data_IF_682355021205
#
_entry.id   IF_682355021205
#
_cell.length_a   1.000
_cell.length_b   1.000
_cell.length_c   1.000
_cell.angle_alpha   90.00
_cell.angle_beta   90.00
_cell.angle_gamma   90.00
#
_symmetry.space_group_name_H-M   'P 1'
#
loop_
_entity.id
_entity.type
_entity.pdbx_description
1 polymer ?
#
# COMPACT_ATOMS: atom_id res chain seq x y z
N UNK A 1 2.84 6.69 13.59
CA UNK A 1 3.39 6.80 12.40
C UNK A 1 2.82 8.30 12.06
N UNK A 2 3.54 9.41 10.84
CA UNK A 2 3.74 10.20 10.47
C UNK A 2 1.84 10.34 10.86
N UNK A 3 1.63 11.69 11.71
CA UNK A 3 -0.23 12.01 11.43
C UNK A 3 -0.22 13.42 10.60
N UNK A 4 1.04 14.02 10.22
CA UNK A 4 0.74 15.30 9.47
C UNK A 4 1.07 15.40 8.12
N UNK A 5 0.71 13.92 7.51
CA UNK A 5 0.76 13.16 6.31
C UNK A 5 -0.61 12.68 5.68
N UNK A 6 -1.43 13.76 4.92
CA UNK A 6 -2.59 13.82 4.70
C UNK A 6 -3.17 12.38 3.65
N UNK A 7 -4.02 11.53 3.23
CA UNK A 7 -3.80 10.51 2.37
C UNK A 7 -4.32 10.92 0.94
N UNK A 8 -4.52 12.24 0.86
CA UNK A 8 -4.90 12.92 -0.32
C UNK A 8 -3.20 13.27 -0.93
N UNK A 9 -2.47 13.04 -0.39
CA UNK A 9 -0.67 12.94 -0.88
C UNK A 9 -0.82 11.81 -2.02
N UNK A 10 -1.50 10.89 -1.72
CA UNK A 10 -1.31 9.31 -2.15
C UNK A 10 -1.91 9.22 -3.79
N UNK A 11 -3.52 10.14 -3.71
CA UNK A 11 -4.43 9.69 -4.58
C UNK A 11 -3.79 10.57 -6.19
N UNK A 12 -4.39 9.78 -7.10
CA UNK A 12 -3.94 10.14 -8.29
C UNK A 12 -4.47 11.11 -8.81
N UNK A 13 -3.84 12.18 -9.25
CA UNK A 13 -4.09 13.80 -10.10
C UNK A 13 -5.75 13.34 -11.02
N UNK A 14 -6.02 13.93 -11.00
CA UNK A 14 -7.42 14.33 -11.84
C UNK A 14 -7.37 13.78 -13.30
N UNK A 15 -6.56 14.41 -14.04
CA UNK A 15 -6.28 13.39 -15.43
C UNK A 15 -5.99 12.33 -15.29
N UNK A 16 -5.85 11.52 -14.65
CA UNK A 16 -6.06 9.66 -13.97
C UNK A 16 -8.07 9.62 -13.42
N UNK A 17 -8.82 9.94 -13.99
CA UNK A 17 -9.89 9.74 -13.30
C UNK A 17 -10.13 8.37 -13.93
N UNK A 18 -9.61 7.40 -14.66
CA UNK A 18 -9.83 6.32 -15.20
C UNK A 18 -8.73 5.15 -14.07
N UNK A 19 -8.20 5.19 -13.03
CA UNK A 19 -7.57 4.53 -11.98
C UNK A 19 -8.95 4.96 -10.70
N UNK A 20 -8.77 3.41 -10.44
CA UNK A 20 -10.03 3.13 -9.33
C UNK A 20 -9.32 2.54 -8.10
N UNK A 21 -8.56 2.23 -7.93
CA UNK A 21 -7.52 1.26 -7.46
C UNK A 21 -5.89 1.03 -7.14
N UNK A 22 -5.33 1.91 -5.89
CA UNK A 22 -4.18 2.22 -5.66
C UNK A 22 -4.04 0.56 -5.06
N UNK A 23 -3.28 -0.04 -5.61
CA UNK A 23 -2.34 -1.24 -5.13
C UNK A 23 -0.76 -1.37 -4.55
N UNK A 24 -0.47 -1.89 -3.56
CA UNK A 24 1.54 -1.60 -3.53
C UNK A 24 1.58 -3.17 -3.96
N UNK A 25 3.25 -3.24 -4.51
CA UNK A 25 3.62 -4.37 -5.20
C UNK A 25 5.25 -4.62 -4.03
N UNK A 26 5.50 -5.39 -3.81
CA UNK A 26 6.88 -6.15 -3.80
C UNK A 26 7.58 -7.15 -4.17
N UNK A 27 8.62 -7.66 -3.88
CA UNK A 27 9.40 -8.78 -4.52
C UNK A 27 8.19 -10.40 -4.45
N UNK A 28 7.29 -10.27 -3.54
CA UNK A 28 6.91 -11.56 -3.57
C UNK A 28 5.26 -11.25 -4.45
N UNK A 29 4.93 -10.06 -4.96
CA UNK A 29 4.09 -9.44 -5.43
C UNK A 29 2.97 -8.24 -5.06
N UNK A 30 1.62 -8.55 -5.24
CA UNK A 30 0.08 -7.63 -5.02
C UNK A 30 0.25 -7.69 -3.12
N UNK A 31 -0.09 -6.47 -2.71
CA UNK A 31 -0.37 -6.34 -1.39
C UNK A 31 -1.67 -5.76 -1.61
N UNK A 32 -2.51 -6.40 -0.88
CA UNK A 32 -3.63 -5.75 -0.81
C UNK A 32 -4.22 -5.48 0.52
N UNK A 33 -3.38 -5.83 1.73
CA UNK A 33 -3.65 -5.88 3.17
C UNK A 33 -3.97 -4.35 3.17
N UNK A 34 -3.81 -3.23 2.79
CA UNK A 34 -3.85 -1.78 3.00
C UNK A 34 -4.02 -1.20 0.97
N UNK A 35 -5.25 -1.01 0.56
CA UNK A 35 -5.17 0.25 -0.51
C UNK A 35 -5.95 1.15 -0.55
N UNK A 36 -6.05 1.77 -1.65
CA UNK A 36 -6.91 2.77 -1.86
C UNK A 36 -8.00 2.39 -3.05
N UNK A 37 -9.03 2.56 -2.57
CA UNK A 37 -10.43 2.54 -3.55
C UNK A 37 -11.08 3.51 -3.67
N UNK A 38 -11.60 3.93 -5.16
CA UNK A 38 -12.37 5.19 -5.16
C UNK A 38 -13.81 4.46 -5.41
N UNK A 39 -14.64 5.73 -4.73
CA UNK A 39 -16.32 5.09 -4.35
C UNK A 39 -16.63 5.80 -5.61
N UNK A 40 -16.81 4.40 -6.58
CA UNK A 40 -17.15 4.16 -8.17
C UNK A 40 -18.14 3.26 -8.48
N UNK A 41 -18.62 2.80 -9.63
CA UNK A 41 -19.54 1.48 -9.83
C UNK A 41 -18.48 0.56 -10.23
N UNK A 42 -17.18 0.93 -10.94
CA UNK A 42 -15.69 0.04 -11.34
C UNK A 42 -15.78 -0.41 -9.60
N UNK A 43 -15.49 -0.13 -8.88
CA UNK A 43 -15.41 -0.74 -7.67
C UNK A 43 -16.54 -1.20 -6.74
N UNK A 44 -17.91 -1.35 -7.00
CA UNK A 44 -18.55 -2.23 -6.35
C UNK A 44 -18.66 -3.56 -7.44
N UNK A 45 -18.23 -3.36 -8.99
CA UNK A 45 -18.08 -4.29 -9.32
C UNK A 45 -16.92 -5.29 -9.02
N UNK A 46 -16.00 -4.77 -8.69
CA UNK A 46 -14.65 -5.34 -8.52
C UNK A 46 -14.66 -5.99 -7.13
N UNK A 47 -15.69 -5.65 -6.10
CA UNK A 47 -16.03 -5.98 -4.64
C UNK A 47 -17.18 -7.14 -4.64
N UNK A 48 -18.03 -7.12 -5.64
CA UNK A 48 -18.81 -8.31 -6.16
C UNK A 48 -18.43 -9.23 -6.18
N UNK A 49 -17.63 -9.32 -7.45
CA UNK A 49 -16.86 -10.04 -8.45
C UNK A 49 -15.80 -10.94 -6.72
N UNK A 50 -15.12 -9.97 -6.41
CA UNK A 50 -14.30 -10.48 -5.02
C UNK A 50 -15.49 -11.39 -4.48
N UNK A 51 -15.81 -10.99 -3.74
CA UNK A 51 -17.20 -11.92 -3.08
C UNK A 51 -18.17 -13.09 -3.45
N UNK A 52 -18.30 -12.94 -4.84
CA UNK A 52 -18.65 -14.23 -5.42
C UNK A 52 -17.56 -14.97 -5.75
N UNK A 53 -15.95 -14.48 -5.97
CA UNK A 53 -15.50 -14.95 -6.48
C UNK A 53 -15.32 -17.06 -5.70
N UNK A 54 -15.36 -17.16 -4.73
CA UNK A 54 -15.19 -18.70 -3.59
C UNK A 54 -16.52 -19.22 -4.65
N UNK A 55 -17.78 -18.63 -4.70
CA UNK A 55 -18.71 -19.82 -5.46
C UNK A 55 -18.55 -19.83 -6.72
N UNK A 56 -17.33 -19.50 -7.95
CA UNK A 56 -17.60 -20.15 -9.30
C UNK A 56 -15.80 -20.57 -9.21
N UNK A 57 -14.87 -20.40 -7.98
CA UNK A 57 -13.75 -20.97 -7.91
C UNK A 57 -13.30 -21.53 -7.01
N UNK A 58 -12.08 -22.16 -6.15
CA UNK A 58 -11.95 -22.78 -4.64
C UNK A 58 -12.54 -21.86 -3.55
N UNK A 59 -13.12 -22.82 -3.30
CA UNK A 59 -14.42 -22.15 -2.00
C UNK A 59 -13.45 -21.94 -0.81
N UNK A 60 -12.41 -21.95 -0.78
CA UNK A 60 -11.11 -22.07 -0.14
C UNK A 60 -10.44 -20.93 -0.13
N UNK A 61 -10.39 -20.01 -1.30
CA UNK A 61 -9.78 -18.80 -1.94
C UNK A 61 -10.36 -18.41 -1.08
N UNK A 62 -9.27 -17.15 0.10
CA UNK A 62 -9.35 -16.13 0.89
C UNK A 62 -9.66 -14.53 -0.03
N UNK A 63 -10.54 -13.89 0.49
CA UNK A 63 -10.74 -12.53 0.06
C UNK A 63 -9.71 -11.86 -0.45
N UNK A 64 -8.01 -12.14 0.06
CA UNK A 64 -7.27 -11.35 -0.86
C UNK A 64 -6.76 -12.01 -1.56
N UNK A 65 -6.70 -13.46 -1.82
CA UNK A 65 -6.70 -14.09 -2.85
C UNK A 65 -7.43 -13.90 -3.99
N UNK A 66 -8.58 -13.66 -3.78
CA UNK A 66 -9.83 -13.63 -4.89
C UNK A 66 -9.79 -12.36 -5.37
N UNK A 67 -9.63 -10.99 -4.52
CA UNK A 67 -9.31 -9.68 -5.69
C UNK A 67 -7.42 -9.88 -6.24
N UNK A 68 -6.56 -10.25 -6.07
CA UNK A 68 -5.77 -10.50 -6.26
C UNK A 68 -5.43 -11.30 -8.06
N UNK A 69 -6.45 -12.44 -7.73
CA UNK A 69 -6.73 -13.33 -9.38
C UNK A 69 -7.71 -11.92 -10.37
N UNK A 70 -8.65 -11.73 -9.32
CA UNK A 70 -9.65 -10.59 -10.26
C UNK A 70 -8.75 -9.35 -11.03
N UNK A 71 -7.72 -8.85 -10.04
CA UNK A 71 -6.93 -7.99 -10.87
C UNK A 71 -5.93 -8.13 -12.08
N UNK A 72 -5.36 -9.75 -11.71
CA UNK A 72 -4.23 -9.89 -12.81
C UNK A 72 -4.99 -10.71 -14.36
N UNK A 73 -6.14 -11.25 -13.68
CA UNK A 73 -6.85 -12.07 -14.51
C UNK A 73 -7.84 -11.54 -15.91
N UNK A 74 -8.37 -10.28 -15.17
CA UNK A 74 -9.44 -9.27 -16.34
C UNK A 74 -8.66 -8.15 -16.41
N UNK A 75 -8.61 -7.41 -17.80
CA UNK A 75 -8.48 -6.39 -18.09
C UNK A 75 -8.99 -5.48 -17.81
N UNK A 76 -10.35 -6.05 -17.39
CA UNK A 76 -11.11 -4.33 -17.07
C UNK A 76 -10.68 -4.12 -15.36
N UNK A 77 -10.75 -4.86 -14.76
CA UNK A 77 -9.92 -4.70 -13.62
C UNK A 77 -8.55 -4.36 -13.73
N UNK A 78 -7.10 -4.79 -14.34
CA UNK A 78 -6.04 -4.37 -14.68
C UNK A 78 -5.77 -3.14 -14.99
N UNK A 79 -6.29 -2.43 -15.73
CA UNK A 79 -6.28 -1.30 -16.93
C UNK A 79 -6.52 0.09 -15.49
N UNK A 80 -7.66 -0.22 -14.64
CA UNK A 80 -7.84 0.93 -13.86
C UNK A 80 -7.42 0.61 -12.03
N UNK A 81 -5.95 -0.22 -12.26
CA UNK A 81 -5.21 -0.18 -10.92
C UNK A 81 -4.20 -0.14 -11.30
N UNK A 82 -3.36 0.91 -10.58
CA UNK A 82 -2.14 1.57 -10.30
C UNK A 82 -0.89 0.55 -9.20
N UNK A 83 -0.15 0.33 -9.25
CA UNK A 83 1.05 -0.19 -8.09
C UNK A 83 1.84 0.87 -8.06
N UNK A 84 1.51 1.23 -6.79
CA UNK A 84 2.19 1.83 -5.88
C UNK A 84 3.28 1.51 -4.59
N UNK A 85 4.94 2.95 -4.64
CA UNK A 85 5.69 2.32 -3.12
C UNK A 85 4.72 1.67 -1.97
N UNK A 86 5.43 0.76 -1.60
CA UNK A 86 4.85 0.12 -0.08
C UNK A 86 4.84 1.02 0.51
N UNK A 87 6.23 2.15 0.54
CA UNK A 87 6.48 3.03 1.70
C UNK A 87 5.59 4.16 1.72
N UNK A 88 4.55 4.47 0.83
CA UNK A 88 3.58 5.48 0.63
C UNK A 88 2.45 5.07 1.96
N UNK A 89 1.84 3.46 1.85
CA UNK A 89 0.61 3.55 2.90
C UNK A 89 0.94 1.92 3.07
N UNK A 90 1.65 1.20 3.11
CA UNK A 90 1.97 -0.31 3.34
C UNK A 90 3.12 -1.30 3.87
N UNK A 91 3.93 0.06 4.26
CA UNK A 91 5.21 -0.23 4.20
C UNK A 91 5.50 -1.36 5.59
N UNK A 92 6.73 -2.13 5.10
CA UNK A 92 6.93 -3.07 5.85
C UNK A 92 7.88 -2.64 7.55
N UNK A 93 7.80 -3.46 8.34
CA UNK A 93 8.37 -3.13 9.37
C UNK A 93 9.91 -3.17 9.63
N UNK A 94 10.41 -2.18 10.28
CA UNK A 94 11.93 -2.38 10.15
C UNK A 94 12.25 -2.28 11.93
N UNK A 95 13.22 -3.49 12.43
CA UNK A 95 13.78 -3.83 13.29
C UNK A 95 14.27 -2.08 14.35
N UNK A 96 13.82 -2.20 15.28
CA UNK A 96 14.43 -0.57 15.90
C UNK A 96 15.85 -0.83 15.84
N UNK A 97 16.91 -1.70 16.26
CA UNK A 97 18.15 -1.98 16.42
C UNK A 97 18.82 -2.20 15.04
N UNK A 98 19.00 -1.34 14.28
CA UNK A 98 19.92 -1.44 12.58
C UNK A 98 20.44 -2.67 12.92
N UNK A 99 20.45 -3.59 11.68
CA UNK A 99 20.99 -4.74 11.00
C UNK A 99 20.26 -5.99 11.19
N UNK A 100 19.05 -5.51 12.06
CA UNK A 100 18.06 -6.86 12.00
C UNK A 100 17.43 -7.50 11.03
N UNK A 101 17.67 -8.05 9.67
CA UNK A 101 17.22 -8.65 8.86
C UNK A 101 16.17 -9.59 9.26
N UNK A 102 14.83 -9.30 9.21
CA UNK A 102 13.66 -10.04 8.72
C UNK A 102 13.45 -10.29 7.67
N UNK A 103 14.22 -11.54 7.34
CA UNK A 103 14.63 -12.34 6.11
C UNK A 103 13.91 -12.13 5.05
N UNK A 104 13.95 -10.79 3.72
CA UNK A 104 13.62 -10.97 2.26
C UNK A 104 12.97 -9.18 2.05
N UNK A 105 13.27 -8.88 2.87
CA UNK A 105 12.31 -6.99 2.28
C UNK A 105 13.43 -6.40 2.39
N UNK A 106 13.49 -5.58 1.26
CA UNK A 106 14.59 -4.52 1.00
C UNK A 106 14.10 -3.44 1.70
N UNK A 107 15.51 -2.73 2.35
CA UNK A 107 15.15 -1.41 2.95
C UNK A 107 13.85 -0.50 2.38
N UNK A 108 14.15 -0.52 0.96
CA UNK A 108 13.39 0.20 0.17
C UNK A 108 11.46 -0.41 0.30
N UNK A 109 11.11 -0.92 1.14
CA UNK A 109 10.22 -1.47 1.58
C UNK A 109 9.86 -1.17 2.97
N UNK A 110 10.31 -0.76 3.91
CA UNK A 110 10.34 -0.80 5.05
C UNK A 110 9.97 0.84 5.28
N UNK A 111 9.49 0.91 6.85
CA UNK A 111 8.73 1.82 6.90
C UNK A 111 10.09 3.23 7.57
N UNK A 112 9.95 4.18 7.12
CA UNK A 112 10.97 5.12 7.19
C UNK A 112 10.67 6.35 8.71
N UNK A 113 11.31 7.40 8.99
CA UNK A 113 10.89 8.37 9.67
C UNK A 113 10.20 9.25 8.31
N UNK A 114 8.89 10.03 8.99
CA UNK A 114 7.84 10.81 7.88
C UNK A 114 6.63 9.66 7.03
N UNK A 115 7.42 8.38 6.99
CA UNK A 115 6.20 7.63 6.33
C UNK A 115 4.68 7.45 7.35
N UNK A 116 3.82 7.30 6.26
CA UNK A 116 2.36 6.99 6.91
C UNK A 116 1.67 5.78 8.20
N UNK A 117 2.41 4.87 7.35
CA UNK A 117 1.54 3.90 8.54
C UNK A 117 2.64 2.21 8.47
N UNK A 118 3.10 1.69 9.30
CA UNK A 118 3.63 0.58 9.25
C UNK A 118 2.69 -0.73 9.14
N UNK A 119 2.76 -1.73 8.10
CA UNK A 119 2.34 -3.07 8.29
C UNK A 119 2.92 -4.39 9.23
N UNK A 120 2.20 -4.92 9.76
CA UNK A 120 2.64 -6.19 10.61
C UNK A 120 2.21 -7.75 9.93
N UNK A 121 2.57 -7.83 8.57
CA UNK A 121 2.32 -8.73 7.98
C UNK A 121 2.49 -10.71 8.68
N UNK A 122 1.54 -10.80 8.66
CA UNK A 122 1.93 -12.53 9.63
C UNK A 122 2.27 -12.41 10.79
N UNK A 123 2.00 -11.42 11.31
CA UNK A 123 2.42 -11.26 12.97
C UNK A 123 1.70 -12.02 13.84
N UNK A 124 1.73 -13.17 14.19
CA UNK A 124 0.80 -14.06 15.15
C UNK A 124 0.25 -13.15 16.55
N UNK A 125 -0.76 -13.59 16.45
CA UNK A 125 -1.43 -13.21 17.77
C UNK A 125 -0.38 -12.83 19.00
N UNK A 126 -0.31 -14.02 19.23
CA UNK A 126 0.74 -14.48 20.52
C UNK A 126 2.03 -13.59 20.57
N UNK A 127 2.47 -12.88 19.16
CA UNK A 127 4.00 -11.88 19.23
C UNK A 127 3.40 -10.45 19.08
N UNK A 128 2.26 -10.30 18.73
CA UNK A 128 1.38 -8.84 18.67
C UNK A 128 1.87 -8.04 19.34
N UNK A 129 1.84 -7.99 20.87
CA UNK A 129 2.45 -7.04 21.12
C UNK A 129 4.25 -6.78 21.63
N UNK A 130 5.10 -8.08 20.93
CA UNK A 130 5.93 -7.30 21.37
C UNK A 130 6.74 -6.83 19.04
N UNK A 131 5.92 -7.06 18.31
CA UNK A 131 5.99 -6.42 17.57
C UNK A 131 5.49 -4.84 17.10
N UNK A 132 4.24 -4.48 18.18
CA UNK A 132 3.44 -3.53 17.94
C UNK A 132 4.14 -2.41 18.78
N UNK A 133 4.71 -2.73 20.02
CA UNK A 133 4.72 -2.11 21.38
C UNK A 133 6.22 -0.68 20.82
N UNK A 134 7.57 -1.69 20.57
CA UNK A 134 8.37 -0.16 19.50
C UNK A 134 7.34 0.71 18.90
N UNK A 135 6.34 0.30 18.14
CA UNK A 135 6.36 1.34 17.16
C UNK A 135 4.96 1.72 17.86
N UNK A 136 4.26 1.71 18.94
CA UNK A 136 3.41 2.23 19.70
C UNK A 136 4.06 3.22 21.05
N UNK A 137 5.16 2.87 21.42
CA UNK A 137 6.35 4.06 21.96
C UNK A 137 6.60 5.05 20.77
N UNK A 138 7.52 4.55 19.66
CA UNK A 138 7.82 5.85 18.54
C UNK A 138 6.52 6.45 18.60
N UNK A 139 5.39 6.43 17.75
CA UNK A 139 4.14 6.57 17.90
C UNK A 139 4.08 7.82 19.27
N UNK A 140 3.98 7.65 20.56
CA UNK A 140 3.19 8.30 21.97
C UNK A 140 4.90 9.84 22.36
N UNK A 141 6.38 8.85 21.78
CA UNK A 141 7.23 9.70 21.59
C UNK A 141 6.60 11.53 20.82
N UNK A 142 6.20 11.51 20.21
CA UNK A 142 5.77 12.60 19.29
C UNK A 142 7.03 13.28 18.49
N UNK A 143 8.22 12.05 18.29
CA UNK A 143 9.61 12.46 17.61
C UNK A 143 9.32 13.20 16.21
N UNK A 144 9.99 14.94 16.36
CA UNK A 144 9.83 15.31 14.95
C UNK A 144 10.45 14.45 13.82
N UNK A 145 11.09 13.23 13.99
CA UNK A 145 11.67 13.16 13.23
C UNK A 145 10.91 12.07 12.10
N UNK A 146 9.67 11.51 13.06
CA UNK A 146 8.93 10.88 12.81
C UNK A 146 7.49 11.60 12.45
N UNK A 147 7.30 12.64 12.81
CA UNK A 147 5.91 13.43 12.26
C UNK A 147 6.96 14.79 11.75
N UNK A 148 7.52 14.56 10.38
CA UNK A 148 7.67 15.74 9.50
C UNK A 148 6.64 16.02 8.78
N UNK A 149 6.33 17.68 8.29
CA UNK A 149 4.98 18.09 7.13
C UNK A 149 5.78 17.34 6.34
N UNK A 150 4.17 17.36 5.35
CA UNK A 150 4.72 16.85 3.88
C UNK A 150 5.86 17.65 3.20
N UNK A 151 6.22 18.45 3.37
CA UNK A 151 7.04 19.03 2.48
C UNK A 151 8.36 18.50 3.01
N UNK A 152 8.64 18.30 4.37
CA UNK A 152 9.94 17.67 4.82
C UNK A 152 10.11 16.59 4.60
N UNK A 153 9.00 15.53 4.27
CA UNK A 153 9.29 14.24 4.17
C UNK A 153 10.03 14.02 2.68
N UNK A 154 9.19 14.53 1.69
CA UNK A 154 9.72 14.13 -0.05
C UNK A 154 8.45 13.50 -0.35
N UNK A 155 7.54 13.37 0.18
CA UNK A 155 6.37 12.45 -0.50
C UNK A 155 5.84 13.08 -1.67
N UNK A 156 5.31 14.44 -1.46
CA UNK A 156 4.97 14.93 -2.62
C UNK A 156 5.91 15.02 -3.68
N UNK A 157 6.95 15.32 -3.82
CA UNK A 157 7.60 15.13 -4.82
C UNK A 157 7.97 14.07 -5.45
N UNK A 158 7.98 13.07 -4.56
CA UNK A 158 8.32 11.56 -5.25
C UNK A 158 6.63 11.28 -5.41
N UNK A 159 5.52 11.56 -5.45
CA UNK A 159 4.17 10.90 -6.05
C UNK A 159 3.90 11.82 -7.00
N UNK A 160 4.16 13.12 -7.30
CA UNK A 160 4.50 13.79 -8.28
C UNK A 160 5.59 13.47 -9.71
N UNK A 161 6.85 12.80 -9.31
CA UNK A 161 7.23 12.47 -10.36
C UNK A 161 6.93 10.96 -10.87
N UNK A 162 6.39 10.25 -9.63
CA UNK A 162 5.77 8.48 -10.00
C UNK A 162 4.61 8.98 -11.12
N UNK A 163 3.24 9.90 -10.87
CA UNK A 163 2.67 9.91 -11.44
C UNK A 163 2.95 10.82 -13.15
N UNK A 164 3.79 11.38 -13.26
CA UNK A 164 4.25 11.47 -14.35
C UNK A 164 5.44 10.71 -15.25
N UNK A 165 6.08 9.96 -14.65
CA UNK A 165 6.41 8.36 -15.15
C UNK A 165 5.43 7.51 -15.81
N UNK A 166 4.09 7.61 -14.86
CA UNK A 166 2.81 6.61 -15.43
C UNK A 166 2.18 7.33 -16.81
N UNK A 167 2.03 8.79 -16.98
CA UNK A 167 1.38 9.33 -17.80
C UNK A 167 2.26 8.80 -19.41
N UNK A 168 3.55 9.05 -19.34
CA UNK A 168 4.50 8.59 -19.81
C UNK A 168 5.01 7.36 -20.86
N UNK A 169 4.31 5.83 -20.05
CA UNK A 169 4.30 4.77 -20.14
C UNK A 169 2.95 4.59 -20.98
N UNK A 170 1.77 5.28 -20.08
CA UNK A 170 0.47 5.14 -21.31
C UNK A 170 0.59 5.43 -22.10
N UNK A 171 1.33 7.12 -22.77
CA UNK A 171 1.61 7.43 -24.02
C UNK A 171 2.43 7.31 -24.89
N UNK A 172 3.06 6.03 -24.95
CA UNK A 172 3.81 5.18 -25.99
C UNK A 172 3.02 4.21 -26.34
N UNK A 173 2.99 4.39 -27.87
CA UNK A 173 2.32 3.38 -28.41
C UNK A 173 2.85 2.05 -28.25
#
# INVERSE_FOLDING_TARGET
MNPNLPLETFIPPPDFSHINLLLTKDWNGMKNSVFFIRVHPWSIKLLSAAIAYPTTHDPLSSDLSALNNLVQDHDFFARSTVYCPPRWFNAYTRTPDDEGWRAGSSPHFQIHPGDLLVNFPRTPYYRLNETMLPYLSLAEAHERKWEPTVEETGHGEEVARFWKSVHRVESTP
#
